data_IF_226244626345
#
_entry.id   IF_226244626345
#
_cell.length_a   1.000
_cell.length_b   1.000
_cell.length_c   1.000
_cell.angle_alpha   90.00
_cell.angle_beta   90.00
_cell.angle_gamma   90.00
#
_symmetry.space_group_name_H-M   'P 1'
#
loop_
_entity.id
_entity.type
_entity.pdbx_description
1 polymer ?
#
# COMPACT_ATOMS: atom_id res chain seq x y z
N UNK A 1 -41.85 28.96 27.96
CA UNK A 1 -40.98 28.19 26.48
C UNK A 1 -39.72 27.29 27.03
N UNK A 2 -40.17 26.15 27.07
CA UNK A 2 -38.48 24.73 27.01
C UNK A 2 -38.32 24.41 25.56
N UNK A 3 -36.73 24.84 25.78
CA UNK A 3 -36.63 24.25 24.27
C UNK A 3 -35.96 23.19 24.73
N UNK A 4 -36.50 22.33 23.79
CA UNK A 4 -35.99 20.60 23.86
C UNK A 4 -34.89 20.37 22.91
N UNK A 5 -33.72 20.31 23.32
CA UNK A 5 -32.70 19.83 22.31
C UNK A 5 -32.67 18.25 21.75
N UNK A 6 -33.07 18.20 20.49
CA UNK A 6 -33.05 17.17 20.00
C UNK A 6 -31.56 16.49 18.84
N UNK A 7 -30.91 15.99 19.75
CA UNK A 7 -29.84 15.11 19.47
C UNK A 7 -30.05 14.09 18.20
N UNK A 8 -29.98 14.46 16.55
CA UNK A 8 -30.27 13.15 15.86
C UNK A 8 -28.84 13.04 16.03
N UNK A 9 -28.97 11.04 16.42
CA UNK A 9 -27.89 10.65 16.54
C UNK A 9 -27.80 10.21 15.20
N UNK A 10 -26.34 10.56 14.00
CA UNK A 10 -26.31 9.82 12.88
C UNK A 10 -25.58 8.49 13.04
N UNK A 11 -26.63 7.46 13.02
CA UNK A 11 -25.98 6.38 12.99
C UNK A 11 -25.16 6.42 11.55
N UNK A 12 -23.64 6.47 11.92
CA UNK A 12 -22.73 5.52 10.94
C UNK A 12 -22.78 4.29 11.05
N UNK A 13 -23.49 3.40 9.75
CA UNK A 13 -23.19 2.38 9.40
C UNK A 13 -21.59 1.75 9.90
N UNK A 14 -20.91 1.25 11.12
CA UNK A 14 -19.95 1.36 10.79
C UNK A 14 -19.72 -0.48 10.15
N UNK A 15 -18.92 -0.29 8.62
CA UNK A 15 -18.59 -1.65 7.85
C UNK A 15 -18.09 -2.42 8.63
N UNK A 16 -17.72 -3.60 8.61
CA UNK A 16 -16.83 -4.38 9.29
C UNK A 16 -15.52 -4.34 9.12
N UNK A 17 -14.46 -4.22 9.45
CA UNK A 17 -13.25 -4.11 9.03
C UNK A 17 -12.78 -5.43 9.26
N UNK A 18 -12.90 -6.11 7.71
CA UNK A 18 -12.80 -7.14 7.41
C UNK A 18 -12.54 -7.75 6.37
N UNK A 19 -11.39 -9.23 5.84
CA UNK A 19 -10.92 -9.43 4.23
C UNK A 19 -9.36 -10.08 4.79
N UNK A 20 -9.13 -10.32 3.78
CA UNK A 20 -7.70 -11.40 3.96
C UNK A 20 -6.73 -10.42 4.74
N UNK A 21 -6.45 -8.84 4.17
CA UNK A 21 -5.25 -7.94 4.67
C UNK A 21 -5.59 -8.11 6.25
N UNK A 22 -6.92 -7.97 6.85
CA UNK A 22 -7.17 -7.60 8.35
C UNK A 22 -6.95 -8.80 8.63
N UNK A 23 -7.21 -9.88 7.92
CA UNK A 23 -7.08 -10.92 9.07
C UNK A 23 -5.92 -11.41 9.17
N UNK A 24 -4.98 -10.95 8.17
CA UNK A 24 -3.50 -10.98 8.38
C UNK A 24 -2.76 -10.45 9.09
N UNK A 25 -3.03 -9.44 9.59
CA UNK A 25 -3.08 -8.70 10.68
C UNK A 25 -3.08 -9.01 11.69
N UNK A 26 -4.55 -9.85 12.25
CA UNK A 26 -5.07 -10.51 13.10
C UNK A 26 -3.94 -11.21 13.61
N UNK A 27 -3.58 -12.21 12.09
CA UNK A 27 -2.88 -13.38 12.75
C UNK A 27 -1.26 -12.96 13.17
N UNK A 28 -0.95 -12.21 12.43
CA UNK A 28 0.51 -11.36 12.86
C UNK A 28 0.47 -10.90 14.69
N UNK A 29 -0.85 -10.92 15.44
CA UNK A 29 -1.56 -10.16 16.29
C UNK A 29 -0.79 -8.88 16.45
N UNK A 30 -1.41 -8.11 15.40
CA UNK A 30 -1.06 -6.61 14.79
C UNK A 30 -2.76 -6.20 14.96
N UNK A 31 -3.13 -4.84 15.65
CA UNK A 31 -4.50 -4.53 15.53
C UNK A 31 -4.94 -4.05 14.56
N UNK A 32 -6.13 -2.98 14.35
CA UNK A 32 -6.38 -2.26 13.25
C UNK A 32 -5.93 -0.74 14.02
N UNK A 33 -6.12 -0.54 15.05
CA UNK A 33 -5.37 0.51 15.98
C UNK A 33 -3.88 0.57 15.69
N UNK A 34 -3.50 0.00 15.21
CA UNK A 34 -1.96 -0.04 14.91
C UNK A 34 -1.58 0.62 13.86
N UNK A 35 -2.99 0.86 12.89
CA UNK A 35 -2.72 1.91 11.46
C UNK A 35 -3.04 3.56 11.96
N UNK A 36 -3.02 3.83 10.76
CA UNK A 36 -3.52 5.39 10.38
C UNK A 36 -4.46 5.09 10.17
N UNK A 37 -6.28 6.08 10.44
CA UNK A 37 -7.11 5.78 9.25
C UNK A 37 -6.98 5.97 7.91
N UNK A 38 -6.15 6.67 7.13
CA UNK A 38 -5.75 6.38 6.11
C UNK A 38 -5.39 5.20 5.93
N UNK A 39 -4.44 4.20 5.92
CA UNK A 39 -4.28 3.50 5.90
C UNK A 39 -4.96 2.56 6.01
N UNK A 40 -5.65 2.47 7.08
CA UNK A 40 -6.93 1.32 6.98
C UNK A 40 -7.79 1.65 5.75
N UNK A 41 -8.50 2.71 5.19
CA UNK A 41 -9.27 2.99 3.97
C UNK A 41 -8.46 2.42 2.65
N UNK A 42 -7.03 2.79 2.84
CA UNK A 42 -6.10 2.06 1.52
C UNK A 42 -6.23 0.94 1.33
N UNK A 43 -6.12 -0.21 2.73
CA UNK A 43 -5.96 -1.37 2.72
C UNK A 43 -7.50 -2.27 2.69
N UNK A 44 -8.52 -1.45 3.39
CA UNK A 44 -10.13 -1.83 2.45
C UNK A 44 -10.12 -1.75 0.87
N UNK A 45 -9.65 -0.54 0.33
CA UNK A 45 -9.43 -0.68 -1.23
C UNK A 45 -8.70 -1.78 -1.25
N UNK A 46 -7.18 -1.86 -1.23
CA UNK A 46 -6.12 -2.87 -1.74
C UNK A 46 -6.66 -4.06 -1.80
N UNK A 47 -7.62 -4.73 -0.68
CA UNK A 47 -8.29 -5.89 -0.52
C UNK A 47 -9.49 -6.46 -1.82
N UNK A 48 -9.62 -5.54 -2.66
CA UNK A 48 -10.83 -5.79 -3.39
C UNK A 48 -9.47 -6.37 -4.80
N UNK A 49 -8.84 -5.97 -4.57
CA UNK A 49 -7.90 -6.54 -5.98
C UNK A 49 -6.86 -7.71 -5.37
N UNK A 50 -6.48 -7.92 -4.69
CA UNK A 50 -5.86 -8.54 -4.19
C UNK A 50 -6.57 -10.12 -4.11
N UNK A 51 -6.00 -11.09 -4.90
CA UNK A 51 -6.58 -12.92 -4.61
C UNK A 51 -5.87 -13.25 -3.78
N UNK A 52 -4.96 -13.63 -3.46
CA UNK A 52 -4.34 -14.13 -2.34
C UNK A 52 -2.95 -13.24 -2.00
N UNK A 53 -2.53 -13.93 -0.35
CA UNK A 53 -1.65 -13.67 -0.17
C UNK A 53 -0.54 -14.87 0.09
N UNK A 54 0.46 -14.95 -0.62
CA UNK A 54 1.27 -15.99 -0.68
C UNK A 54 2.91 -15.83 0.12
N UNK A 55 2.87 -15.00 0.80
CA UNK A 55 4.01 -15.00 2.00
C UNK A 55 4.32 -13.62 2.49
N UNK A 56 4.81 -13.48 3.94
CA UNK A 56 4.83 -12.62 4.58
C UNK A 56 6.15 -12.54 5.32
N UNK A 57 6.72 -11.05 5.69
CA UNK A 57 7.47 -10.69 6.33
C UNK A 57 7.26 -10.00 7.84
N UNK A 58 7.52 -9.74 8.69
CA UNK A 58 7.07 -9.01 9.68
C UNK A 58 8.75 -8.69 9.80
N UNK A 59 8.71 -7.55 10.02
CA UNK A 59 10.11 -6.52 10.44
C UNK A 59 9.72 -5.76 11.66
N UNK A 60 11.02 -5.51 12.52
CA UNK A 60 11.18 -4.31 13.51
C UNK A 60 11.98 -3.29 13.16
N UNK A 61 11.56 -2.22 13.19
CA UNK A 61 12.56 -0.87 13.18
C UNK A 61 12.57 -0.71 14.67
N UNK A 62 14.23 -0.08 14.95
CA UNK A 62 15.04 0.37 16.14
C UNK A 62 15.80 1.66 15.23
N UNK A 63 16.39 2.29 16.33
CA UNK A 63 17.20 3.85 16.18
C UNK A 63 16.22 4.87 15.39
N UNK A 64 15.14 4.98 16.16
CA UNK A 64 14.24 6.26 15.36
C UNK A 64 14.95 7.60 16.17
N UNK A 65 14.71 8.41 15.41
CA UNK A 65 14.74 10.06 16.43
C UNK A 65 13.81 9.75 17.85
N UNK A 66 13.25 10.82 18.54
CA UNK A 66 12.57 11.12 18.88
C UNK A 66 11.02 11.42 18.53
N UNK A 67 11.02 11.95 17.23
CA UNK A 67 9.91 12.36 16.46
C UNK A 67 9.51 10.88 15.61
N UNK A 68 9.96 9.63 15.63
CA UNK A 68 9.49 8.77 15.02
C UNK A 68 10.38 8.43 13.23
N UNK A 69 11.21 9.54 13.09
CA UNK A 69 11.89 9.63 11.92
C UNK A 69 12.95 8.67 11.60
N UNK A 70 13.49 8.38 10.92
CA UNK A 70 14.55 7.33 10.68
C UNK A 70 15.99 8.34 10.03
N UNK A 71 16.70 7.69 11.11
CA UNK A 71 18.02 8.54 11.15
C UNK A 71 19.30 7.37 10.44
N UNK A 72 20.24 8.15 10.21
CA UNK A 72 21.49 7.39 9.56
C UNK A 72 21.48 6.21 10.25
N UNK A 73 21.84 5.78 11.75
CA UNK A 73 21.88 4.10 12.17
C UNK A 73 20.54 3.93 12.06
N UNK A 74 19.57 3.94 12.02
CA UNK A 74 18.00 3.36 12.28
C UNK A 74 18.81 1.82 11.62
N UNK A 75 18.12 0.73 12.18
CA UNK A 75 18.31 -0.78 12.30
C UNK A 75 16.93 -1.23 11.53
N UNK A 76 16.61 -2.21 10.84
CA UNK A 76 15.28 -2.91 10.75
C UNK A 76 16.10 -4.71 11.11
N UNK A 77 15.14 -5.35 11.96
CA UNK A 77 15.41 -6.71 12.24
C UNK A 77 14.04 -7.46 11.31
N UNK A 78 14.59 -8.54 11.37
CA UNK A 78 13.51 -9.76 10.74
C UNK A 78 12.74 -10.23 11.97
N UNK A 79 11.88 -10.31 12.30
CA UNK A 79 10.96 -10.82 13.31
C UNK A 79 10.60 -12.23 13.02
N UNK A 80 9.40 -12.12 11.60
CA UNK A 80 9.09 -13.50 11.40
C UNK A 80 9.16 -13.61 10.27
N UNK A 81 8.91 -14.72 8.91
CA UNK A 81 8.90 -14.76 7.65
C UNK A 81 7.75 -15.92 8.19
N UNK A 82 6.84 -16.16 6.59
CA UNK A 82 5.96 -17.39 6.44
C UNK A 82 5.69 -17.52 4.98
N UNK A 83 4.93 -17.98 4.40
CA UNK A 83 5.00 -18.62 3.38
C UNK A 83 5.96 -18.30 2.02
N UNK A 84 5.92 -18.29 0.83
CA UNK A 84 6.84 -17.94 -0.16
C UNK A 84 8.06 -16.95 0.38
N UNK A 85 7.77 -15.92 1.47
CA UNK A 85 8.87 -15.41 1.95
C UNK A 85 10.03 -16.26 2.39
N UNK A 86 9.57 -17.39 2.92
CA UNK A 86 10.04 -18.04 4.00
C UNK A 86 11.46 -18.79 3.29
N UNK A 87 11.45 -18.95 2.00
CA UNK A 87 12.44 -19.63 1.06
C UNK A 87 13.36 -18.33 0.40
N UNK A 88 12.97 -17.26 0.87
CA UNK A 88 13.86 -16.00 0.49
C UNK A 88 15.31 -15.27 1.55
N UNK A 89 16.38 -15.65 1.22
CA UNK A 89 17.31 -15.09 1.93
C UNK A 89 16.95 -13.15 2.17
N UNK A 90 16.54 -12.94 3.33
CA UNK A 90 16.58 -11.40 3.50
C UNK A 90 17.69 -10.64 3.40
N UNK A 91 18.05 -9.49 2.89
CA UNK A 91 19.19 -9.17 2.91
C UNK A 91 19.57 -8.15 4.46
N UNK A 92 18.33 -8.26 5.20
CA UNK A 92 18.47 -7.39 6.64
C UNK A 92 19.26 -8.37 7.81
N UNK A 93 19.05 -9.90 7.32
CA UNK A 93 19.97 -10.92 8.22
C UNK A 93 21.40 -10.97 7.36
N UNK A 94 21.76 -10.04 6.58
CA UNK A 94 23.09 -9.37 6.31
C UNK A 94 23.60 -8.23 6.95
N UNK A 95 22.72 -6.98 6.99
CA UNK A 95 22.68 -6.20 6.98
C UNK A 95 21.71 -5.00 7.28
N UNK A 96 21.78 -5.21 8.16
CA UNK A 96 20.79 -4.73 9.22
C UNK A 96 20.25 -3.00 8.78
N UNK A 97 20.80 -2.45 8.39
CA UNK A 97 20.73 -1.05 7.83
C UNK A 97 19.48 -0.66 7.58
N UNK A 98 18.34 0.10 7.69
CA UNK A 98 17.06 0.80 7.62
C UNK A 98 17.46 2.14 6.11
N UNK A 99 17.64 0.99 5.04
CA UNK A 99 18.03 1.66 3.83
C UNK A 99 16.78 1.52 2.53
N UNK A 100 16.44 2.23 1.63
CA UNK A 100 15.59 2.15 0.22
C UNK A 100 13.98 2.23 0.90
N UNK A 101 13.67 1.66 -0.55
CA UNK A 101 11.91 1.93 0.48
C UNK A 101 11.43 1.74 1.70
N UNK A 102 11.74 0.59 2.53
CA UNK A 102 11.49 0.53 3.74
C UNK A 102 11.87 1.69 4.48
N UNK A 103 13.05 2.51 4.39
CA UNK A 103 13.38 3.81 5.04
C UNK A 103 12.38 4.74 4.72
N UNK A 104 11.78 4.94 3.14
CA UNK A 104 10.56 5.79 2.75
C UNK A 104 9.43 5.58 3.31
N UNK A 105 8.91 4.55 3.47
CA UNK A 105 7.77 3.91 4.11
C UNK A 105 7.59 4.37 5.88
N UNK A 106 9.07 3.82 6.44
CA UNK A 106 9.04 4.40 7.76
C UNK A 106 8.87 6.02 8.06
N UNK A 107 9.13 6.82 6.89
CA UNK A 107 9.47 8.39 7.00
C UNK A 107 8.28 8.92 6.73
N UNK A 108 7.34 8.36 5.84
CA UNK A 108 6.09 9.13 4.86
C UNK A 108 4.78 8.34 5.86
N UNK A 109 4.80 7.02 6.14
CA UNK A 109 4.05 6.31 7.51
C UNK A 109 2.10 5.67 6.45
N UNK A 110 2.60 5.92 5.09
CA UNK A 110 1.59 5.53 3.93
C UNK A 110 2.23 4.02 3.82
N UNK A 111 0.90 3.01 3.23
CA UNK A 111 0.87 1.74 3.07
C UNK A 111 1.52 2.32 1.48
N UNK A 112 2.50 0.90 1.01
CA UNK A 112 2.95 0.68 -0.36
C UNK A 112 2.74 -0.55 -1.04
N UNK A 113 2.78 -0.35 -2.67
CA UNK A 113 1.98 -1.24 -3.06
C UNK A 113 3.18 -1.19 -4.54
N UNK A 114 3.74 -2.42 -4.96
CA UNK A 114 4.94 -2.29 -5.92
C UNK A 114 5.21 -3.38 -5.87
N UNK A 115 6.43 -3.60 -6.71
CA UNK A 115 6.86 -4.78 -7.18
C UNK A 115 8.47 -4.73 -6.63
N UNK A 116 9.02 -5.88 -5.80
CA UNK A 116 10.01 -6.59 -5.34
C UNK A 116 11.80 -5.99 -6.07
N UNK A 117 12.23 -4.90 -5.39
CA UNK A 117 13.57 -5.03 -6.01
C UNK A 117 14.76 -5.84 -6.63
N UNK A 118 14.62 -7.48 -6.16
CA UNK A 118 15.01 -8.33 -5.88
C UNK A 118 14.75 -9.38 -6.87
N UNK A 119 13.26 -9.69 -6.21
CA UNK A 119 12.66 -10.73 -7.00
C UNK A 119 11.29 -10.49 -7.68
N UNK A 120 11.32 -9.49 -8.36
CA UNK A 120 10.34 -8.79 -9.12
C UNK A 120 8.87 -9.37 -8.28
N UNK A 121 8.56 -9.48 -7.42
CA UNK A 121 7.06 -10.34 -6.77
C UNK A 121 6.17 -8.91 -6.75
N UNK A 122 5.25 -8.89 -6.68
CA UNK A 122 4.11 -7.89 -6.43
C UNK A 122 4.50 -7.89 -4.91
N UNK A 123 4.04 -6.97 -4.50
CA UNK A 123 4.14 -7.06 -2.60
C UNK A 123 3.65 -5.47 -2.36
N UNK A 124 2.93 -6.08 -0.44
CA UNK A 124 2.07 -4.82 -0.04
C UNK A 124 3.24 -4.53 1.46
N UNK A 125 3.67 -3.65 1.76
CA UNK A 125 4.17 -2.93 2.61
C UNK A 125 3.28 -2.04 3.61
N UNK A 126 2.74 -2.53 4.93
CA UNK A 126 1.85 -1.96 5.73
C UNK A 126 2.92 -1.16 6.72
N UNK A 127 2.82 -0.03 7.57
CA UNK A 127 3.72 0.45 7.94
C UNK A 127 2.88 0.65 9.88
N UNK A 128 2.88 0.18 10.60
CA UNK A 128 2.65 -0.64 11.78
C UNK A 128 3.31 0.29 12.82
N UNK A 129 2.45 1.01 13.46
CA UNK A 129 2.35 1.60 15.17
C UNK A 129 1.80 0.94 16.36
N UNK A 130 2.92 -0.04 16.54
CA UNK A 130 2.72 -1.28 17.59
C UNK A 130 2.99 -0.38 18.84
N UNK A 131 3.73 0.08 19.41
CA UNK A 131 4.17 0.50 20.82
C UNK A 131 4.11 1.98 20.77
N UNK A 132 3.53 3.15 20.29
CA UNK A 132 3.41 3.90 19.93
C UNK A 132 3.13 5.08 19.19
N UNK A 133 2.85 5.93 18.64
CA UNK A 133 2.89 6.90 17.74
C UNK A 133 3.55 6.89 16.51
N UNK A 134 4.83 6.00 15.99
CA UNK A 134 5.88 6.02 15.25
C UNK A 134 5.41 4.57 14.76
N UNK A 135 6.42 4.45 13.17
CA UNK A 135 5.90 3.75 12.90
C UNK A 135 7.73 2.64 13.51
N UNK A 136 7.07 1.73 14.04
CA UNK A 136 8.59 0.71 14.93
C UNK A 136 8.21 -0.92 14.40
N UNK A 137 7.17 -1.11 12.97
CA UNK A 137 7.07 -2.53 12.53
C UNK A 137 6.89 -1.94 11.06
N UNK A 138 7.41 -3.16 10.08
CA UNK A 138 6.81 -3.18 8.69
C UNK A 138 6.45 -4.34 8.26
N UNK A 139 5.02 -4.28 8.06
CA UNK A 139 4.26 -5.99 7.92
C UNK A 139 4.85 -6.01 6.04
N UNK A 140 5.56 -7.07 6.08
CA UNK A 140 5.64 -7.26 4.03
C UNK A 140 4.93 -8.24 3.61
N UNK A 141 3.89 -8.13 2.91
CA UNK A 141 3.40 -9.11 2.13
C UNK A 141 3.58 -9.44 0.90
N UNK A 142 3.76 -10.47 0.23
CA UNK A 142 3.89 -11.16 -1.19
C UNK A 142 2.70 -11.47 -1.72
N UNK A 143 1.50 -10.49 -2.64
CA UNK A 143 0.54 -10.74 -2.81
C UNK A 143 0.25 -10.98 -4.23
N UNK A 144 -0.93 -11.93 -4.12
CA UNK A 144 -1.26 -11.76 -5.80
C UNK A 144 -2.45 -10.98 -6.66
N UNK A 145 -2.72 -10.57 -7.17
CA UNK A 145 -3.75 -9.86 -8.27
C UNK A 145 -4.83 -10.64 -8.40
N UNK A 146 -6.01 -10.34 -8.00
CA UNK A 146 -7.53 -10.69 -9.02
C UNK A 146 -7.16 -10.57 -10.50
N UNK A 147 -7.40 -11.65 -11.45
CA UNK A 147 -7.90 -11.38 -12.65
C UNK A 147 -8.92 -10.59 -13.51
N UNK A 148 -9.32 -10.60 -13.08
CA UNK A 148 -10.80 -9.43 -13.51
C UNK A 148 -11.17 -8.51 -12.18
N UNK A 149 -10.98 -7.26 -12.80
CA UNK A 149 -11.14 -6.00 -11.63
C UNK A 149 -12.02 -5.03 -12.35
N UNK A 150 -12.83 -4.71 -11.61
CA UNK A 150 -13.89 -3.59 -12.26
C UNK A 150 -13.15 -2.31 -12.18
N UNK A 151 -13.15 -1.24 -13.39
CA UNK A 151 -12.56 -0.04 -13.47
C UNK A 151 -12.72 0.77 -12.12
N UNK A 152 -13.49 1.10 -11.75
CA UNK A 152 -14.42 1.30 -10.40
C UNK A 152 -13.43 1.18 -8.88
N UNK A 153 -12.96 -0.20 -9.36
CA UNK A 153 -12.17 -1.04 -7.57
C UNK A 153 -10.55 -0.28 -8.32
N UNK A 154 -10.39 -0.62 -9.34
CA UNK A 154 -8.88 -0.10 -9.51
C UNK A 154 -8.62 1.70 -9.27
N UNK A 155 -10.01 2.12 -9.96
CA UNK A 155 -9.46 3.94 -9.20
C UNK A 155 -9.33 3.94 -7.92
N UNK A 156 -9.98 3.24 -7.03
CA UNK A 156 -10.46 3.55 -5.41
C UNK A 156 -9.15 2.71 -4.94
N UNK A 157 -8.42 1.43 -5.55
CA UNK A 157 -7.10 0.58 -4.90
C UNK A 157 -6.45 1.71 -5.45
N UNK A 158 -6.23 2.44 -6.60
CA UNK A 158 -5.05 3.32 -6.75
C UNK A 158 -4.69 4.64 -5.90
N UNK A 159 -5.88 5.10 -5.66
CA UNK A 159 -5.97 6.08 -4.60
C UNK A 159 -5.42 7.55 -5.09
N UNK A 160 -4.37 8.01 -4.35
CA UNK A 160 -3.41 9.57 -4.69
C UNK A 160 -2.86 9.09 -5.83
N UNK A 161 -2.30 7.82 -6.03
CA UNK A 161 -1.58 7.31 -7.58
C UNK A 161 -2.35 7.52 -8.71
N UNK A 162 -4.33 7.46 -8.68
CA UNK A 162 -5.14 7.96 -9.50
C UNK A 162 -4.36 9.44 -10.01
N UNK A 163 -5.07 9.87 -8.64
CA UNK A 163 -4.52 11.17 -9.19
C UNK A 163 -3.37 12.05 -9.77
N UNK A 164 -2.40 11.20 -9.59
CA UNK A 164 -0.75 11.44 -10.39
C UNK A 164 -0.95 11.09 -11.73
N UNK A 165 -1.10 9.87 -11.39
CA UNK A 165 -1.28 9.89 -13.08
C UNK A 165 -1.74 10.60 -14.04
N UNK A 166 -2.99 10.74 -13.75
CA UNK A 166 -4.07 11.46 -14.43
C UNK A 166 -3.66 12.86 -14.92
N UNK A 167 -3.11 13.43 -13.66
CA UNK A 167 -2.23 15.42 -13.52
C UNK A 167 -1.53 15.01 -14.70
N UNK A 168 -0.40 13.63 -14.69
CA UNK A 168 0.70 13.69 -15.69
C UNK A 168 0.54 13.01 -16.92
N UNK A 169 -0.72 12.88 -17.17
CA UNK A 169 -1.23 12.71 -18.50
C UNK A 169 -1.79 13.87 -19.30
N UNK A 170 -2.85 14.44 -18.15
CA UNK A 170 -3.64 15.73 -18.67
C UNK A 170 -2.29 16.91 -18.80
N UNK A 171 -0.99 16.91 -18.58
CA UNK A 171 -0.18 18.28 -18.86
C UNK A 171 -0.09 17.70 -20.28
N UNK A 172 -0.26 16.75 -20.96
CA UNK A 172 -0.34 16.54 -22.11
C UNK A 172 -1.72 16.47 -22.68
N UNK A 173 -1.61 17.10 -24.41
CA UNK A 173 -2.71 17.29 -25.46
C UNK A 173 -3.66 16.15 -24.95
N UNK A 174 -3.63 14.99 -24.37
CA UNK A 174 -4.76 14.11 -24.15
C UNK A 174 -5.83 13.98 -22.97
N UNK A 175 -6.84 13.95 -23.93
CA UNK A 175 -7.86 14.12 -22.67
C UNK A 175 -8.02 12.79 -21.59
N UNK A 176 -8.23 12.72 -20.43
CA UNK A 176 -8.08 11.66 -19.54
C UNK A 176 -9.42 10.94 -19.87
N UNK A 177 -9.35 9.43 -19.95
CA UNK A 177 -9.88 8.25 -20.27
C UNK A 177 -9.89 7.42 -18.56
N UNK A 178 -10.81 6.79 -17.84
CA UNK A 178 -10.60 5.70 -16.99
C UNK A 178 -9.78 4.88 -17.56
N UNK A 179 -10.55 4.65 -18.39
CA UNK A 179 -10.39 3.35 -19.68
C UNK A 179 -8.61 2.71 -19.80
N UNK A 180 -8.14 4.01 -19.58
CA UNK A 180 -6.48 4.30 -20.27
C UNK A 180 -5.94 3.21 -19.25
N UNK A 181 -6.44 3.06 -17.61
CA UNK A 181 -6.11 2.09 -16.45
C UNK A 181 -6.40 0.33 -17.21
N UNK A 182 -6.91 0.22 -18.21
CA UNK A 182 -7.20 -1.18 -18.64
C UNK A 182 -5.92 -1.53 -19.76
N UNK A 183 -5.20 -0.61 -20.49
CA UNK A 183 -4.04 -0.77 -21.29
C UNK A 183 -3.22 -1.82 -20.50
N UNK A 184 -3.23 -1.23 -19.10
CA UNK A 184 -1.94 -2.03 -18.68
C UNK A 184 -2.50 -3.79 -17.96
N UNK A 185 -1.89 -4.46 -18.09
CA UNK A 185 -2.14 -5.29 -16.62
C UNK A 185 -2.37 -5.19 -14.87
N UNK A 186 -2.75 -5.28 -14.50
CA UNK A 186 -3.11 -5.32 -12.89
C UNK A 186 -1.39 -5.14 -12.36
N UNK A 187 -0.69 -6.30 -12.68
CA UNK A 187 0.91 -6.63 -11.82
C UNK A 187 1.40 -4.96 -12.20
N UNK A 188 1.26 -4.86 -13.69
CA UNK A 188 2.20 -3.39 -13.91
C UNK A 188 1.84 -2.07 -13.46
N UNK A 189 0.19 -1.94 -13.49
CA UNK A 189 -0.45 -0.81 -12.68
C UNK A 189 -0.28 -0.68 -11.27
N UNK A 190 -0.23 -1.73 -10.72
CA UNK A 190 0.11 -1.84 -9.14
C UNK A 190 1.97 -1.48 -8.99
N UNK A 191 1.92 -2.66 -9.94
CA UNK A 191 3.69 -2.45 -9.99
C UNK A 191 4.66 -1.10 -10.51
N UNK A 192 4.46 -0.61 -10.88
CA UNK A 192 4.74 0.85 -11.41
C UNK A 192 4.43 1.85 -10.83
N UNK A 193 5.76 2.30 -11.08
CA UNK A 193 5.31 4.00 -10.52
C UNK A 193 4.49 5.12 -11.28
N UNK A 194 3.87 5.77 -11.49
CA UNK A 194 2.64 7.07 -11.97
C UNK A 194 3.33 7.68 -13.12
N UNK A 195 4.60 8.09 -12.55
CA UNK A 195 5.41 8.11 -14.29
C UNK A 195 5.09 7.35 -15.33
N UNK A 196 5.48 6.47 -14.84
CA UNK A 196 5.90 5.21 -15.63
C UNK A 196 4.34 3.96 -16.52
N UNK A 197 3.31 4.45 -15.47
CA UNK A 197 2.09 4.10 -15.81
C UNK A 197 1.73 5.55 -16.89
N UNK A 198 1.73 6.98 -16.36
CA UNK A 198 1.62 7.98 -17.47
C UNK A 198 1.95 7.79 -18.86
N UNK A 199 3.53 7.50 -18.97
CA UNK A 199 4.12 7.62 -20.40
C UNK A 199 3.84 6.49 -21.15
N UNK A 200 3.53 5.51 -20.42
CA UNK A 200 2.79 4.42 -20.86
C UNK A 200 1.58 4.40 -21.72
N UNK A 201 0.57 5.26 -21.17
CA UNK A 201 -0.67 5.50 -21.40
C UNK A 201 -0.64 6.62 -22.55
N UNK A 202 0.04 7.46 -22.64
CA UNK A 202 0.75 8.82 -23.59
C UNK A 202 1.35 7.76 -25.10
N UNK A 203 1.97 7.19 -24.66
CA UNK A 203 2.60 6.03 -26.03
C UNK A 203 1.86 5.52 -26.41
N UNK A 204 1.19 4.71 -25.58
CA UNK A 204 -0.34 3.88 -26.46
C UNK A 204 -1.54 4.82 -27.20
N UNK A 205 -1.25 5.66 -26.76
CA UNK A 205 -2.55 6.87 -27.44
C UNK A 205 -2.07 7.42 -28.39
N UNK A 206 -0.87 7.73 -28.50
CA UNK A 206 -0.04 8.63 -29.77
C UNK A 206 0.18 7.53 -31.12
N UNK A 207 0.16 6.12 -30.64
CA UNK A 207 0.24 4.91 -31.87
C UNK A 207 -1.28 4.57 -32.23
N UNK A 208 -2.49 5.30 -31.63
CA UNK A 208 -3.59 5.02 -32.20
C UNK A 208 -3.72 6.35 -32.73
N UNK A 209 -3.46 7.33 -33.16
CA UNK A 209 -3.79 8.70 -34.20
C UNK A 209 -3.11 8.32 -35.29
N UNK A 210 -3.89 8.64 -36.55
CA UNK A 210 -3.74 8.02 -37.18
C UNK A 210 -2.77 8.76 -38.45
#
# INVERSE_FOLDING_TARGET
HQAKTVTVGTSRIWEPIEGILFETLKKNKLDVSNLTNKNVLVMKNLQEIISEIEGESLYKISNLAFTGEPVENSKIELVKKAGSSSKIKSRVEADNKLKGTKRIIVKAGNVFIGKGKIDNRSILIVPIMKKGPHIDHLLLLNVSFKREIDLSKKVKALGDKFTHIKNIVEETDLPWDDNYLNLLDVEELFGSSAEKIAEFIISASSTSKP
#
